data_IF_408435014936
#
_entry.id   IF_408435014936
#
_cell.length_a   1.000
_cell.length_b   1.000
_cell.length_c   1.000
_cell.angle_alpha   90.00
_cell.angle_beta   90.00
_cell.angle_gamma   90.00
#
_symmetry.space_group_name_H-M   'P 1'
#
loop_
_entity.id
_entity.type
_entity.pdbx_description
1 polymer ?
#
# COMPACT_ATOMS: atom_id res chain seq x y z
N UNK A 1 23.63 14.33 15.22
CA UNK A 1 21.99 13.90 14.95
C UNK A 1 22.14 13.21 13.72
N UNK A 2 21.32 12.23 13.57
CA UNK A 2 21.96 11.42 12.96
C UNK A 2 21.18 10.79 11.65
N UNK A 3 22.14 11.49 10.22
CA UNK A 3 21.40 11.40 9.21
C UNK A 3 21.52 9.74 8.51
N UNK A 4 22.14 8.85 9.56
CA UNK A 4 21.43 7.68 9.32
C UNK A 4 20.33 6.91 9.67
N UNK A 5 19.29 7.68 10.78
CA UNK A 5 17.97 7.26 10.59
C UNK A 5 17.55 8.04 9.58
N UNK A 6 17.81 8.90 9.13
CA UNK A 6 16.72 9.41 8.05
C UNK A 6 17.12 8.28 6.82
N UNK A 7 18.15 7.86 6.46
CA UNK A 7 18.58 6.67 5.36
C UNK A 7 17.90 5.47 5.95
N UNK A 8 17.62 5.43 6.97
CA UNK A 8 17.19 4.03 7.51
C UNK A 8 16.16 3.88 6.83
N UNK A 9 15.09 5.04 7.87
CA UNK A 9 13.84 5.22 7.54
C UNK A 9 13.06 4.97 6.33
N UNK A 10 14.11 5.44 5.20
CA UNK A 10 13.80 5.78 3.81
C UNK A 10 14.39 4.24 3.34
N UNK A 11 15.03 3.35 3.94
CA UNK A 11 15.41 2.66 3.38
C UNK A 11 13.79 1.55 3.03
N UNK A 12 13.49 1.34 4.60
CA UNK A 12 12.54 0.93 4.99
C UNK A 12 11.19 1.27 4.26
N UNK A 13 11.18 2.08 4.13
CA UNK A 13 9.81 2.69 3.02
C UNK A 13 9.83 2.37 1.47
N UNK A 14 11.12 2.53 1.05
CA UNK A 14 11.62 1.99 -0.41
C UNK A 14 11.23 0.53 -0.16
N UNK A 15 11.43 -0.25 0.85
CA UNK A 15 11.12 -1.90 0.62
C UNK A 15 9.48 -2.35 0.70
N UNK A 16 8.92 -1.12 1.67
CA UNK A 16 7.23 -0.59 1.27
C UNK A 16 7.09 -0.56 0.32
N UNK A 17 7.27 0.21 -1.04
CA UNK A 17 7.20 0.22 -1.94
C UNK A 17 7.34 -0.80 -3.02
N UNK A 18 8.46 -1.78 -3.04
CA UNK A 18 8.33 -3.19 -3.27
C UNK A 18 7.34 -3.96 -2.95
N UNK A 19 6.86 -3.78 -1.66
CA UNK A 19 5.92 -4.69 -1.13
C UNK A 19 4.64 -4.64 -1.59
N UNK A 20 4.47 -3.19 -1.96
CA UNK A 20 3.44 -2.90 -2.22
C UNK A 20 3.34 -3.28 -4.10
N UNK A 21 3.92 -3.49 -4.53
CA UNK A 21 4.09 -3.93 -5.83
C UNK A 21 3.90 -5.13 -6.10
N UNK A 22 4.38 -5.92 -5.23
CA UNK A 22 4.25 -7.18 -4.55
C UNK A 22 2.37 -7.29 -4.30
N UNK A 23 2.71 -6.41 -3.38
CA UNK A 23 0.83 -6.43 -3.41
C UNK A 23 -0.02 -6.38 -4.20
N UNK A 24 0.25 -5.37 -5.21
CA UNK A 24 -0.53 -4.83 -6.50
C UNK A 24 -0.90 -6.28 -7.54
N UNK A 25 0.71 -7.11 -8.05
CA UNK A 25 1.00 -8.61 -8.44
C UNK A 25 -0.34 -9.54 -8.02
N UNK A 26 -0.29 -9.26 -6.36
CA UNK A 26 -1.46 -10.54 -5.92
C UNK A 26 -2.61 -9.79 -6.21
N UNK A 27 -3.19 -8.94 -6.40
CA UNK A 27 -4.07 -8.78 -6.47
C UNK A 27 -5.00 -9.15 -8.39
N UNK A 28 -3.91 -9.08 -8.86
CA UNK A 28 -3.96 -9.66 -10.27
C UNK A 28 -3.71 -10.63 -10.53
N UNK A 29 -2.43 -11.70 -10.32
CA UNK A 29 -2.76 -13.03 -10.56
C UNK A 29 -3.63 -13.73 -9.52
N UNK A 30 -4.23 -13.12 -8.58
CA UNK A 30 -4.50 -13.87 -7.17
C UNK A 30 -6.28 -14.07 -7.19
N UNK A 31 -6.75 -13.21 -8.46
CA UNK A 31 -8.31 -12.47 -8.34
C UNK A 31 -9.32 -13.57 -7.91
N UNK A 32 -9.24 -15.07 -8.32
CA UNK A 32 -9.91 -16.42 -7.96
C UNK A 32 -10.28 -16.20 -6.54
N UNK A 33 -8.91 -16.13 -5.88
CA UNK A 33 -8.68 -16.24 -4.24
C UNK A 33 -9.62 -15.21 -3.81
N UNK A 34 -9.00 -13.86 -4.41
CA UNK A 34 -9.44 -12.94 -3.44
C UNK A 34 -11.45 -12.51 -3.44
N UNK A 35 -12.12 -12.90 -4.87
CA UNK A 35 -13.23 -12.91 -4.77
C UNK A 35 -14.07 -14.33 -4.15
N UNK A 36 -13.08 -15.13 -3.52
CA UNK A 36 -13.94 -16.03 -3.46
C UNK A 36 -13.53 -16.11 -1.66
N UNK A 37 -12.88 -14.99 -1.18
CA UNK A 37 -12.51 -14.89 0.35
C UNK A 37 -13.82 -13.51 0.48
N UNK A 38 -13.92 -12.43 0.07
CA UNK A 38 -14.48 -11.43 -0.32
C UNK A 38 -16.18 -11.71 -0.53
N UNK A 39 -16.03 -13.14 -1.16
CA UNK A 39 -17.53 -13.75 -0.72
C UNK A 39 -18.10 -14.78 0.08
N UNK A 40 -17.32 -14.94 1.02
CA UNK A 40 -17.44 -15.90 1.78
C UNK A 40 -18.58 -16.83 2.77
N UNK A 41 -18.74 -15.43 2.82
CA UNK A 41 -20.78 -15.99 3.46
C UNK A 41 -21.64 -16.09 2.50
N UNK A 42 -21.35 -15.82 0.77
CA UNK A 42 -22.39 -16.23 -0.64
C UNK A 42 -21.44 -16.92 -1.15
N UNK A 43 -21.03 -17.90 -1.42
CA UNK A 43 -19.70 -18.89 -2.01
C UNK A 43 -20.85 -18.96 -3.08
N UNK A 44 -22.17 -19.65 -2.77
CA UNK A 44 -23.01 -19.87 -3.80
C UNK A 44 -23.24 -18.57 -5.07
N UNK A 45 -23.24 -17.15 -4.80
CA UNK A 45 -23.42 -16.22 -5.77
C UNK A 45 -21.93 -15.94 -6.52
N UNK A 46 -20.93 -16.52 -6.47
CA UNK A 46 -19.88 -16.45 -7.34
C UNK A 46 -20.09 -17.35 -8.37
N UNK A 47 -20.46 -18.59 -7.87
CA UNK A 47 -20.82 -19.70 -8.77
C UNK A 47 -22.13 -19.40 -9.50
N UNK A 48 -22.85 -18.43 -9.55
CA UNK A 48 -23.89 -18.06 -9.96
C UNK A 48 -23.96 -17.11 -11.15
N UNK A 49 -23.04 -16.07 -10.18
CA UNK A 49 -22.07 -15.27 -11.12
C UNK A 49 -21.49 -15.93 -12.82
N UNK A 50 -20.93 -16.64 -12.68
CA UNK A 50 -20.05 -17.28 -13.56
C UNK A 50 -21.16 -18.25 -14.26
N UNK A 51 -22.39 -18.91 -13.75
CA UNK A 51 -22.61 -19.21 -14.51
C UNK A 51 -24.52 -18.69 -15.56
N UNK A 52 -24.83 -17.57 -14.92
CA UNK A 52 -26.21 -17.02 -14.99
C UNK A 52 -25.59 -15.20 -15.27
N UNK A 53 -24.59 -14.40 -15.17
CA UNK A 53 -24.03 -13.11 -15.49
C UNK A 53 -22.63 -13.02 -16.20
N UNK A 54 -22.16 -13.44 -17.04
CA UNK A 54 -20.13 -13.31 -17.62
C UNK A 54 -19.70 -11.59 -17.46
N UNK A 55 -21.08 -11.18 -17.55
CA UNK A 55 -20.38 -9.59 -18.06
C UNK A 55 -19.99 -9.04 -16.09
N UNK A 56 -20.96 -9.46 -14.80
CA UNK A 56 -20.53 -8.62 -13.71
C UNK A 56 -19.14 -9.52 -13.55
N UNK A 57 -18.39 -10.87 -13.47
CA UNK A 57 -17.10 -11.60 -13.51
C UNK A 57 -16.36 -10.97 -14.44
N UNK A 58 -16.92 -10.75 -15.67
CA UNK A 58 -15.83 -9.54 -15.93
C UNK A 58 -15.34 -8.10 -15.68
N UNK A 59 -16.21 -7.75 -15.29
CA UNK A 59 -16.26 -6.02 -14.32
C UNK A 59 -15.68 -6.43 -13.40
N UNK A 60 -15.73 -7.47 -12.12
CA UNK A 60 -14.81 -7.72 -11.21
C UNK A 60 -13.40 -8.18 -11.32
N UNK A 61 -13.31 -8.91 -12.58
CA UNK A 61 -11.93 -8.86 -13.10
C UNK A 61 -11.12 -7.68 -13.45
N UNK A 62 -11.74 -6.72 -14.07
CA UNK A 62 -11.35 -5.80 -14.38
C UNK A 62 -10.92 -4.74 -13.13
N UNK A 63 -11.79 -4.70 -12.53
CA UNK A 63 -11.83 -3.64 -10.99
C UNK A 63 -10.37 -4.14 -10.27
N UNK A 64 -10.19 -5.62 -10.39
CA UNK A 64 -8.90 -5.91 -9.32
C UNK A 64 -7.84 -5.36 -10.43
N UNK A 65 -7.86 -5.82 -11.16
CA UNK A 65 -6.99 -5.42 -12.40
C UNK A 65 -6.14 -3.57 -12.16
N UNK A 66 -7.35 -2.77 -12.11
CA UNK A 66 -6.82 -1.71 -12.20
C UNK A 66 -6.29 -1.33 -10.79
N UNK A 67 -7.13 -2.00 -9.56
CA UNK A 67 -6.50 -1.46 -8.29
C UNK A 67 -5.04 -2.40 -8.25
N UNK A 68 -4.54 -3.36 -8.96
CA UNK A 68 -3.32 -4.02 -9.22
C UNK A 68 -2.53 -3.14 -9.84
N UNK A 69 -2.81 -2.51 -10.81
CA UNK A 69 -2.03 -1.42 -11.27
C UNK A 69 -1.69 -0.32 -10.88
N UNK A 70 -3.04 0.20 -9.83
CA UNK A 70 -2.58 1.28 -8.99
C UNK A 70 -1.74 1.25 -8.06
N UNK A 71 -1.50 0.01 -8.02
CA UNK A 71 -1.15 -0.82 -6.12
C UNK A 71 0.66 -0.56 -7.19
N UNK A 72 0.53 -1.17 -8.49
CA UNK A 72 2.14 -1.03 -8.81
C UNK A 72 2.55 0.27 -9.15
N UNK A 73 1.59 1.44 -9.66
CA UNK A 73 1.66 2.58 -9.58
C UNK A 73 2.50 3.80 -8.25
N UNK A 74 1.85 3.03 -7.43
CA UNK A 74 1.94 3.81 -6.21
C UNK A 74 3.13 3.42 -5.71
N UNK A 75 3.29 1.93 -5.39
CA UNK A 75 4.53 1.32 -4.85
C UNK A 75 5.92 1.63 -6.36
N UNK A 76 6.25 1.78 -6.92
CA UNK A 76 6.68 2.90 -7.95
C UNK A 76 7.22 4.34 -7.12
N UNK A 77 5.79 5.08 -7.27
CA UNK A 77 6.05 6.44 -6.76
C UNK A 77 6.57 6.63 -5.01
N UNK A 78 6.51 5.63 -4.00
CA UNK A 78 6.72 5.46 -2.67
C UNK A 78 8.20 5.32 -2.71
N UNK A 79 8.73 4.02 -3.59
CA UNK A 79 10.06 3.86 -4.15
C UNK A 79 10.94 4.72 -4.47
N UNK A 80 10.45 5.82 -5.68
CA UNK A 80 10.89 7.21 -6.19
C UNK A 80 11.10 7.96 -4.89
N UNK A 81 10.21 8.53 -4.22
CA UNK A 81 10.11 9.77 -3.24
C UNK A 81 11.16 8.93 -1.83
N UNK A 82 11.29 7.81 -2.12
CA UNK A 82 12.33 7.04 -0.65
C UNK A 82 13.24 7.45 -1.48
N UNK A 83 13.94 6.61 -2.36
CA UNK A 83 15.23 7.34 -3.41
C UNK A 83 15.85 9.14 -2.78
N UNK A 84 14.44 9.65 -3.49
CA UNK A 84 14.96 11.28 -3.21
C UNK A 84 15.50 11.60 -1.79
N UNK A 85 14.65 10.84 -0.57
CA UNK A 85 14.94 11.20 0.86
C UNK A 85 16.07 10.82 0.75
N UNK A 86 16.78 9.65 0.65
CA UNK A 86 17.99 8.86 0.69
C UNK A 86 18.90 10.05 -0.09
N UNK A 87 18.85 10.33 -1.17
CA UNK A 87 19.78 11.20 -1.76
C UNK A 87 19.78 13.00 -0.79
N UNK A 88 18.41 13.44 -1.05
CA UNK A 88 17.99 14.34 -1.11
C UNK A 88 18.02 14.68 0.70
N UNK A 89 17.95 14.47 1.18
CA UNK A 89 17.16 14.50 3.04
C UNK A 89 16.27 15.58 2.85
N UNK A 90 15.12 15.98 1.83
CA UNK A 90 14.32 17.12 1.20
C UNK A 90 13.09 17.05 2.67
N UNK A 91 12.35 17.72 3.18
CA UNK A 91 11.57 17.52 4.19
C UNK A 91 10.18 17.21 3.57
N UNK A 92 9.83 17.99 2.17
CA UNK A 92 8.25 18.40 1.45
C UNK A 92 8.71 16.67 1.12
N UNK A 93 9.46 16.51 0.37
CA UNK A 93 9.68 14.82 -0.10
C UNK A 93 9.01 13.97 1.15
N UNK A 94 9.50 14.14 2.57
CA UNK A 94 9.44 13.20 3.45
C UNK A 94 7.62 13.33 3.69
N UNK A 95 7.06 14.79 3.92
CA UNK A 95 5.77 14.79 3.85
C UNK A 95 4.50 14.59 2.98
N UNK A 96 5.12 14.56 1.60
CA UNK A 96 4.42 13.88 0.54
C UNK A 96 4.19 12.57 0.64
N UNK A 97 5.07 11.81 0.54
CA UNK A 97 5.69 10.62 1.01
C UNK A 97 4.56 9.66 2.26
N UNK A 98 4.36 10.48 3.82
CA UNK A 98 4.14 10.68 4.52
C UNK A 98 2.72 10.67 4.56
N UNK A 99 1.94 11.32 3.88
CA UNK A 99 1.01 11.50 3.24
C UNK A 99 -0.10 10.34 2.61
N UNK A 100 0.45 10.20 1.23
CA UNK A 100 -0.02 9.06 0.20
C UNK A 100 0.47 7.97 0.82
N UNK A 101 1.45 7.61 1.43
CA UNK A 101 1.47 5.92 2.32
C UNK A 101 0.16 6.14 3.26
N UNK A 102 0.27 7.18 3.81
CA UNK A 102 -1.15 7.22 5.14
C UNK A 102 -2.45 6.75 4.40
N UNK A 103 -2.75 7.57 3.48
CA UNK A 103 -3.68 7.53 2.58
C UNK A 103 -3.95 6.44 1.72
N UNK A 104 -2.82 5.91 1.08
CA UNK A 104 -3.10 4.39 0.05
C UNK A 104 -2.82 3.02 1.40
N UNK A 105 -2.54 3.11 2.20
CA UNK A 105 -2.82 1.98 2.94
C UNK A 105 -3.67 2.05 4.18
N UNK A 106 -3.74 2.88 4.40
CA UNK A 106 -5.29 3.22 5.41
C UNK A 106 -6.47 2.23 4.24
N UNK A 107 -6.49 3.18 3.55
CA UNK A 107 -7.56 2.92 2.63
C UNK A 107 -7.52 1.10 1.77
N UNK A 108 -6.47 0.34 1.81
CA UNK A 108 -6.57 -0.35 1.60
C UNK A 108 -6.98 -1.23 2.95
N UNK A 109 -6.22 -1.03 3.64
CA UNK A 109 -7.09 -1.81 5.18
C UNK A 109 -8.45 -1.10 5.43
N UNK A 110 -9.11 -0.50 5.40
CA UNK A 110 -10.35 -0.16 5.41
C UNK A 110 -10.70 -0.73 4.47
N UNK A 111 -10.81 -0.79 3.24
CA UNK A 111 -11.54 -1.45 2.47
C UNK A 111 -11.50 -3.30 2.88
N UNK A 112 -10.10 -3.79 2.72
CA UNK A 112 -9.89 -5.23 2.96
C UNK A 112 -10.95 -5.22 4.19
N UNK A 113 -10.92 -4.36 5.53
CA UNK A 113 -11.54 -4.63 6.61
C UNK A 113 -13.05 -5.10 6.11
N UNK A 114 -14.01 -4.33 5.18
CA UNK A 114 -15.33 -3.62 5.12
C UNK A 114 -15.67 -5.00 3.85
N UNK A 115 -14.42 -5.97 2.93
CA UNK A 115 -14.36 -6.98 2.56
C UNK A 115 -14.36 -8.07 3.71
N UNK A 116 -13.95 -7.95 4.49
CA UNK A 116 -13.82 -8.99 5.80
C UNK A 116 -12.79 -10.02 5.59
N UNK A 117 -11.64 -9.59 4.14
CA UNK A 117 -11.04 -10.70 4.06
C UNK A 117 -9.77 -10.67 4.60
N UNK A 118 -10.07 -11.58 5.62
CA UNK A 118 -8.52 -11.91 6.75
C UNK A 118 -7.29 -11.87 6.06
N UNK A 119 -7.28 -12.36 4.93
CA UNK A 119 -5.67 -12.11 4.17
C UNK A 119 -5.75 -10.76 3.63
N UNK A 120 -6.04 -10.46 3.46
CA UNK A 120 -5.95 -9.18 2.69
C UNK A 120 -5.46 -8.07 3.70
N UNK A 121 -6.71 -8.27 4.97
CA UNK A 121 -6.26 -7.38 6.36
C UNK A 121 -5.05 -7.84 7.11
N UNK A 122 -4.23 -8.78 6.85
CA UNK A 122 -3.01 -9.57 7.75
C UNK A 122 -2.16 -8.90 6.79
N UNK A 123 -2.64 -9.10 5.45
CA UNK A 123 -1.22 -8.56 4.37
C UNK A 123 -1.29 -6.49 4.28
N UNK A 124 -1.89 -6.34 4.14
CA UNK A 124 -2.47 -5.11 4.30
C UNK A 124 -2.04 -4.47 5.66
N UNK A 125 -2.25 -5.09 6.62
CA UNK A 125 -1.90 -4.34 7.86
C UNK A 125 -0.04 -4.72 8.24
N UNK A 126 0.46 -5.59 7.58
CA UNK A 126 1.82 -5.50 7.75
C UNK A 126 2.53 -4.59 7.02
N UNK A 127 1.67 -4.27 5.74
CA UNK A 127 2.30 -3.21 4.96
C UNK A 127 2.10 -1.66 5.34
N UNK A 128 0.98 -1.69 5.87
CA UNK A 128 0.93 -0.57 6.68
C UNK A 128 1.51 -0.14 7.88
N UNK A 129 1.82 -1.64 8.60
CA UNK A 129 2.30 -0.83 9.74
C UNK A 129 4.32 -0.86 9.59
N UNK A 130 4.44 -1.71 8.74
CA UNK A 130 6.16 -1.31 8.31
C UNK A 130 6.11 -0.16 7.57
N UNK A 131 5.33 0.64 7.01
CA UNK A 131 5.25 1.84 5.83
C UNK A 131 5.13 2.72 7.85
N UNK A 132 4.56 3.02 8.37
CA UNK A 132 4.37 4.02 9.85
C UNK A 132 5.90 3.87 10.27
N UNK A 133 6.65 2.33 10.82
CA UNK A 133 7.85 2.56 11.36
C UNK A 133 8.89 2.91 11.07
N UNK A 134 9.04 3.15 9.58
CA UNK A 134 9.75 3.36 8.27
C UNK A 134 9.53 5.04 8.45
N UNK A 135 8.32 5.66 8.68
CA UNK A 135 8.51 6.90 8.68
C UNK A 135 8.66 7.79 10.05
N UNK A 136 8.15 6.85 11.07
CA UNK A 136 8.63 6.92 12.39
C UNK A 136 9.87 7.41 13.06
N UNK A 137 10.98 7.05 12.12
CA UNK A 137 11.97 6.62 12.40
C UNK A 137 12.62 8.18 12.13
N UNK A 138 12.41 8.80 10.78
CA UNK A 138 13.52 9.97 11.10
C UNK A 138 12.81 11.16 11.31
N UNK A 139 11.15 11.13 12.19
CA UNK A 139 10.55 12.01 12.77
C UNK A 139 11.24 13.34 13.55
N UNK A 140 12.48 13.05 14.15
CA UNK A 140 13.04 13.79 15.22
C UNK A 140 13.61 14.29 14.44
N UNK A 141 14.38 13.82 13.17
CA UNK A 141 15.35 15.12 12.11
C UNK A 141 14.68 15.85 11.84
N UNK A 142 13.41 15.30 11.10
CA UNK A 142 12.79 16.66 10.28
C UNK A 142 12.03 17.49 11.34
N UNK A 143 11.67 17.21 12.65
CA UNK A 143 10.56 17.96 13.34
C UNK A 143 12.32 19.42 13.89
N UNK A 144 13.17 18.65 14.52
CA UNK A 144 14.56 19.71 14.71
C UNK A 144 15.16 20.04 13.27
N UNK A 145 14.92 19.96 11.99
CA UNK A 145 15.34 20.71 11.03
C UNK A 145 14.77 22.04 11.09
N UNK A 146 13.44 21.78 10.85
CA UNK A 146 12.64 23.41 10.90
C UNK A 146 13.08 23.79 12.22
N UNK A 147 13.39 23.96 13.11
CA UNK A 147 13.73 24.54 14.45
C UNK A 147 15.02 25.51 14.25
N UNK A 148 15.79 25.40 12.99
CA UNK A 148 16.97 26.28 12.76
C UNK A 148 16.95 27.17 11.83
N UNK A 149 15.61 26.99 10.79
CA UNK A 149 15.37 28.07 9.71
C UNK A 149 14.39 28.81 10.42
N UNK A 150 14.13 28.89 11.90
CA UNK A 150 13.46 30.29 12.16
C UNK A 150 14.48 30.67 14.06
#
# INVERSE_FOLDING_TARGET
MNIQKVKQGAKITLYNGVYMIFYGIFYIFFLKMNMRQNFREINELWGFFIRYDANIAVLFTLFNVFIGILLISNGIFIIYLSDYIIKRKDKMTWVVLFLSGIISWGGILTISILLKNVLLIVTAGIGWLSFIIGMLIPISYYLRKSYKVY
#
